data_IF_815204580913
#
_entry.id   IF_815204580913
#
_cell.length_a   1.000
_cell.length_b   1.000
_cell.length_c   1.000
_cell.angle_alpha   90.00
_cell.angle_beta   90.00
_cell.angle_gamma   90.00
#
_symmetry.space_group_name_H-M   'P 1'
#
loop_
_entity.id
_entity.type
_entity.pdbx_description
1 polymer ?
#
# COMPACT_ATOMS: atom_id res chain seq x y z
N UNK A 1 -7.74 10.98 -26.07
CA UNK A 1 -7.97 10.81 -24.28
C UNK A 1 -7.13 12.26 -24.02
N UNK A 2 -7.85 12.83 -23.02
CA UNK A 2 -7.05 14.04 -21.92
C UNK A 2 -5.37 13.40 -21.51
N UNK A 3 -4.68 14.37 -21.74
CA UNK A 3 -3.24 13.79 -21.12
C UNK A 3 -3.26 13.84 -19.95
N UNK A 4 -3.28 12.88 -19.26
CA UNK A 4 -2.97 12.54 -17.19
C UNK A 4 -1.75 13.22 -16.83
N UNK A 5 -2.23 14.09 -16.64
CA UNK A 5 -1.35 15.11 -15.61
C UNK A 5 -0.70 14.86 -14.67
N UNK A 6 0.59 14.37 -14.60
CA UNK A 6 1.34 13.69 -13.23
C UNK A 6 1.32 15.21 -12.09
N UNK A 7 1.06 14.91 -10.97
CA UNK A 7 1.70 15.70 -9.85
C UNK A 7 3.03 15.41 -9.63
N UNK A 8 3.94 17.21 -9.51
CA UNK A 8 5.36 16.93 -9.26
C UNK A 8 5.40 16.97 -7.41
N UNK A 9 6.32 16.17 -6.99
CA UNK A 9 6.71 16.26 -5.93
C UNK A 9 8.28 15.78 -5.98
N UNK A 10 8.98 16.92 -4.54
CA UNK A 10 10.24 16.89 -4.75
C UNK A 10 10.91 15.12 -3.95
N UNK A 11 9.98 14.49 -3.17
CA UNK A 11 10.79 12.91 -2.53
C UNK A 11 10.00 11.84 -2.98
N UNK A 12 9.13 11.96 -4.08
CA UNK A 12 8.55 11.18 -4.75
C UNK A 12 8.43 10.96 -5.96
N UNK A 13 9.11 10.19 -7.26
CA UNK A 13 8.58 10.29 -8.59
C UNK A 13 7.28 9.45 -9.16
N UNK A 14 6.63 10.49 -10.31
CA UNK A 14 5.49 9.51 -10.32
C UNK A 14 6.08 8.96 -11.97
N UNK A 15 4.92 7.80 -12.73
CA UNK A 15 4.82 7.71 -13.94
C UNK A 15 3.93 7.25 -14.39
N UNK A 16 3.96 6.45 -15.41
CA UNK A 16 2.87 5.39 -16.39
C UNK A 16 3.27 4.48 -16.70
N UNK A 17 3.90 3.65 -16.34
CA UNK A 17 5.22 2.47 -17.17
C UNK A 17 3.86 1.68 -18.12
N UNK A 18 2.60 1.47 -17.81
CA UNK A 18 1.54 0.77 -18.61
C UNK A 18 0.33 1.76 -18.01
N UNK A 19 -0.81 1.45 -19.32
CA UNK A 19 -1.92 2.28 -18.97
C UNK A 19 -2.46 2.22 -18.04
N UNK A 20 -3.20 2.86 -17.63
CA UNK A 20 -3.82 2.62 -15.96
C UNK A 20 -3.34 2.39 -15.14
N UNK A 21 -1.73 2.10 -15.01
CA UNK A 21 -1.10 2.01 -13.75
C UNK A 21 -0.05 3.20 -13.26
N UNK A 22 -0.56 3.24 -12.13
CA UNK A 22 -0.11 4.62 -11.60
C UNK A 22 1.52 3.78 -11.11
N UNK A 23 2.87 3.89 -11.57
CA UNK A 23 4.08 4.15 -10.67
C UNK A 23 4.14 4.93 -9.52
N UNK A 24 4.43 4.77 -8.57
CA UNK A 24 5.28 5.41 -7.09
C UNK A 24 6.63 4.74 -7.16
N UNK A 25 7.22 6.01 -7.23
CA UNK A 25 8.69 5.82 -6.80
C UNK A 25 9.41 6.73 -5.50
N UNK A 26 9.91 5.95 -4.41
CA UNK A 26 9.99 7.10 -3.60
C UNK A 26 11.46 7.05 -3.95
N UNK A 27 11.97 8.35 -3.76
CA UNK A 27 13.23 9.17 -4.48
C UNK A 27 13.30 10.04 -3.38
N UNK A 28 14.35 9.46 -2.35
CA UNK A 28 15.39 9.76 -1.58
C UNK A 28 16.55 8.83 -1.25
N UNK A 29 16.96 8.27 -2.14
CA UNK A 29 18.31 7.13 -2.22
C UNK A 29 19.79 7.34 -1.24
N UNK A 30 19.82 8.88 -0.77
CA UNK A 30 20.72 9.01 -0.43
C UNK A 30 20.24 8.85 1.60
N UNK A 31 18.86 9.05 1.64
CA UNK A 31 18.27 8.83 2.93
C UNK A 31 18.17 7.53 2.87
N UNK A 32 18.39 6.43 1.90
CA UNK A 32 17.42 5.13 1.93
C UNK A 32 16.42 5.38 2.47
N UNK A 33 15.42 6.03 1.14
CA UNK A 33 13.76 6.43 1.58
C UNK A 33 13.48 6.78 2.15
N UNK A 34 13.99 7.13 3.08
CA UNK A 34 12.93 7.52 4.89
C UNK A 34 12.70 8.62 4.50
N UNK A 35 11.39 8.56 5.45
CA UNK A 35 10.10 9.21 5.49
C UNK A 35 10.74 10.64 6.48
N UNK A 36 10.70 11.70 6.19
CA UNK A 36 10.04 12.62 7.02
C UNK A 36 9.19 13.21 6.57
N UNK A 37 8.66 14.68 7.19
CA UNK A 37 7.02 15.15 7.09
C UNK A 37 6.82 15.60 5.16
N UNK A 38 7.60 15.73 4.96
CA UNK A 38 7.51 16.22 3.64
C UNK A 38 7.01 14.72 2.38
N UNK A 39 7.69 13.92 2.81
CA UNK A 39 7.50 12.69 2.23
C UNK A 39 6.57 11.57 2.59
N UNK A 40 6.07 11.72 4.11
CA UNK A 40 4.87 11.44 4.50
C UNK A 40 3.71 11.65 4.17
N UNK A 41 3.69 13.55 4.06
CA UNK A 41 2.63 13.90 3.18
C UNK A 41 2.77 14.21 1.73
N UNK A 42 3.07 13.65 0.74
CA UNK A 42 3.48 13.72 -0.58
C UNK A 42 2.79 12.65 -0.66
N UNK A 43 3.45 11.06 -0.14
CA UNK A 43 2.50 9.94 -0.32
C UNK A 43 0.77 10.08 0.19
N UNK A 44 0.68 10.67 0.90
CA UNK A 44 -0.73 10.84 1.13
C UNK A 44 -1.74 11.50 0.41
N UNK A 45 -0.95 12.47 -0.64
CA UNK A 45 -1.22 13.90 -1.22
C UNK A 45 -1.43 12.91 -2.53
N UNK A 46 -0.08 12.01 -3.08
CA UNK A 46 -0.62 11.01 -4.37
C UNK A 46 -1.79 9.88 -4.22
N UNK A 47 -1.82 9.40 -2.94
CA UNK A 47 -2.67 8.13 -2.73
C UNK A 47 -3.88 8.68 -2.95
N UNK A 48 -4.66 10.61 -2.45
CA UNK A 48 -5.62 11.01 -2.59
C UNK A 48 -5.82 11.38 -4.42
N UNK A 49 -4.92 11.73 -4.86
CA UNK A 49 -5.08 11.62 -6.46
C UNK A 49 -5.24 10.36 -7.43
N UNK A 50 -4.63 9.03 -6.83
CA UNK A 50 -4.64 8.39 -7.23
C UNK A 50 -6.05 7.60 -6.82
N UNK A 51 -7.01 8.11 -5.77
CA UNK A 51 -8.28 7.63 -5.39
C UNK A 51 -9.39 8.16 -6.25
N UNK A 52 -9.28 9.64 -6.87
CA UNK A 52 -10.22 10.65 -7.46
C UNK A 52 -9.86 10.82 -9.00
N UNK A 53 -8.57 10.17 -9.36
CA UNK A 53 -8.28 10.11 -10.73
C UNK A 53 -8.77 8.64 -11.76
N UNK A 54 -9.80 8.52 -12.25
CA UNK A 54 -10.76 7.99 -12.83
C UNK A 54 -9.45 6.37 -13.40
N UNK A 55 -8.99 7.44 -14.37
CA UNK A 55 -7.89 6.79 -15.55
C UNK A 55 -7.06 5.48 -14.87
N UNK A 56 -6.48 6.11 -13.40
CA UNK A 56 -5.68 4.86 -12.52
C UNK A 56 -6.72 3.85 -11.80
N UNK A 57 -6.45 2.42 -12.24
CA UNK A 57 -6.41 1.08 -12.23
C UNK A 57 -6.04 0.42 -10.93
N UNK A 58 -4.88 0.22 -10.98
CA UNK A 58 -3.65 -0.51 -10.30
C UNK A 58 -2.58 0.97 -9.56
N UNK A 59 -2.27 0.52 -8.64
CA UNK A 59 -0.15 0.85 -8.42
C UNK A 59 0.45 0.51 -8.11
N UNK A 60 1.50 0.92 -8.29
CA UNK A 60 2.69 0.14 -8.12
C UNK A 60 3.65 0.86 -7.21
N UNK A 61 4.18 0.87 -5.88
CA UNK A 61 4.96 1.67 -4.91
C UNK A 61 6.33 0.59 -5.28
N UNK A 62 7.21 1.49 -5.25
CA UNK A 62 8.54 0.85 -5.03
C UNK A 62 10.13 2.07 -4.65
N UNK A 63 10.60 1.82 -3.83
CA UNK A 63 12.16 2.68 -3.82
C UNK A 63 12.78 2.90 -4.61
N UNK A 64 13.68 3.98 -4.96
CA UNK A 64 14.68 4.04 -5.83
C UNK A 64 15.93 4.05 -5.14
N UNK A 65 17.34 3.08 -6.21
CA UNK A 65 18.25 2.65 -5.54
C UNK A 65 18.08 1.39 -5.06
N UNK A 66 19.18 1.45 -3.48
CA UNK A 66 19.42 -0.42 -3.27
C UNK A 66 18.37 -1.14 -1.94
N UNK A 67 17.50 0.48 -1.36
CA UNK A 67 16.68 0.22 -0.51
C UNK A 67 15.08 0.65 -0.89
N UNK A 68 13.96 0.04 -0.21
CA UNK A 68 12.65 0.16 -0.61
C UNK A 68 12.52 1.58 0.18
N UNK A 69 12.60 1.27 1.82
CA UNK A 69 12.21 2.44 2.49
C UNK A 69 12.72 2.27 3.82
N UNK A 70 13.70 2.73 4.26
CA UNK A 70 14.25 2.17 5.62
C UNK A 70 13.28 3.00 6.46
N UNK A 71 11.95 3.36 6.37
CA UNK A 71 10.79 3.65 7.41
C UNK A 71 11.36 5.13 7.89
N UNK A 72 10.84 5.16 9.30
CA UNK A 72 11.08 6.71 9.78
C UNK A 72 12.35 7.34 9.72
N UNK A 73 12.62 8.47 9.06
CA UNK A 73 13.80 9.74 9.22
C UNK A 73 14.27 9.92 10.62
N UNK A 74 15.30 9.44 11.24
CA UNK A 74 15.70 9.57 12.82
C UNK A 74 15.78 10.87 13.02
N UNK A 75 16.73 11.52 12.28
CA UNK A 75 17.17 12.97 12.51
C UNK A 75 15.70 13.82 12.42
N UNK A 76 14.74 13.46 11.74
CA UNK A 76 13.30 14.14 11.74
C UNK A 76 12.66 13.49 12.74
N UNK A 77 12.97 12.49 13.14
CA UNK A 77 12.20 11.48 14.87
C UNK A 77 12.42 12.09 15.85
N UNK A 78 13.96 12.91 16.23
CA UNK A 78 14.83 13.09 17.27
C UNK A 78 14.30 14.62 17.59
N UNK A 79 14.18 15.06 16.50
CA UNK A 79 13.60 16.76 16.53
C UNK A 79 11.98 16.85 16.71
N UNK A 80 11.14 15.75 16.37
CA UNK A 80 9.69 15.63 17.36
C UNK A 80 9.82 15.58 18.47
N UNK A 81 10.75 14.92 18.43
CA UNK A 81 10.67 14.35 20.35
C UNK A 81 11.04 15.33 21.23
N UNK A 82 11.98 15.99 20.58
CA UNK A 82 12.40 17.01 21.37
C UNK A 82 11.50 18.92 21.28
N UNK A 83 10.82 18.93 20.50
CA UNK A 83 9.85 19.59 20.15
C UNK A 83 8.29 19.03 21.13
N UNK A 84 8.00 17.62 21.02
CA UNK A 84 7.26 17.19 22.24
C UNK A 84 7.11 17.31 23.19
N UNK A 85 8.51 17.71 24.30
CA UNK A 85 8.83 17.76 25.37
C UNK A 85 8.87 19.30 25.94
N UNK A 86 8.25 19.97 24.90
CA UNK A 86 8.08 21.22 25.47
C UNK A 86 6.94 22.39 24.93
N UNK A 87 6.12 21.50 23.84
CA UNK A 87 5.15 22.07 23.40
C UNK A 87 4.28 21.12 23.40
N UNK A 88 2.82 22.00 23.54
CA UNK A 88 1.74 20.90 23.51
C UNK A 88 1.42 20.38 22.17
N UNK A 89 0.77 18.93 22.03
CA UNK A 89 0.61 18.64 20.70
C UNK A 89 0.07 19.23 19.55
N UNK A 90 -1.42 20.27 20.27
CA UNK A 90 -1.70 21.12 19.42
C UNK A 90 -0.78 22.09 18.84
N UNK A 91 0.15 22.29 18.91
CA UNK A 91 1.00 23.95 18.84
C UNK A 91 1.95 23.00 17.51
N UNK A 92 2.09 21.26 17.40
CA UNK A 92 3.17 21.34 16.70
C UNK A 92 2.41 21.51 15.13
N UNK A 93 3.39 21.68 14.30
CA UNK A 93 2.74 22.12 12.68
C UNK A 93 2.00 21.15 12.05
N UNK A 94 1.16 20.99 11.19
CA UNK A 94 0.67 19.93 10.74
C UNK A 94 1.78 18.87 9.84
N UNK A 95 2.62 19.49 9.25
CA UNK A 95 3.59 18.59 8.29
C UNK A 95 4.44 17.73 9.14
N UNK A 96 4.33 18.23 10.79
CA UNK A 96 5.65 17.55 11.66
C UNK A 96 4.25 16.56 12.43
N UNK A 97 2.87 16.26 11.86
CA UNK A 97 1.60 15.36 12.91
C UNK A 97 1.75 14.26 11.69
N UNK A 98 1.62 13.35 11.91
CA UNK A 98 0.97 11.95 10.95
C UNK A 98 -0.12 12.23 10.13
N UNK A 99 -0.76 11.63 9.00
CA UNK A 99 -1.44 12.31 8.48
C UNK A 99 -2.68 11.48 8.61
N UNK A 100 -3.84 11.87 8.74
CA UNK A 100 -4.99 11.46 9.13
C UNK A 100 -5.31 9.92 8.38
N UNK A 101 -4.84 9.64 7.37
CA UNK A 101 -5.05 8.23 6.81
C UNK A 101 -3.82 7.27 7.32
N UNK A 102 -2.72 7.59 8.48
CA UNK A 102 -2.19 6.65 9.15
C UNK A 102 -0.17 7.01 8.19
N UNK A 103 0.26 5.82 8.71
CA UNK A 103 2.07 5.85 7.61
C UNK A 103 1.86 6.12 6.71
N UNK A 104 2.42 7.15 6.16
CA UNK A 104 2.35 7.86 4.67
C UNK A 104 0.82 8.12 3.93
N UNK A 105 0.20 8.22 4.88
CA UNK A 105 -1.75 8.03 4.13
C UNK A 105 -1.73 6.69 3.98
N UNK A 106 -1.03 5.68 4.26
CA UNK A 106 -1.52 4.48 3.62
C UNK A 106 -2.42 3.58 4.32
N UNK A 107 -2.21 3.29 5.72
CA UNK A 107 -1.84 1.95 6.71
C UNK A 107 -3.42 2.16 7.36
N UNK A 108 -4.01 3.69 7.84
CA UNK A 108 -5.79 3.82 7.50
C UNK A 108 -6.21 4.40 6.91
N UNK A 109 -6.36 3.86 5.57
CA UNK A 109 -6.56 4.81 4.31
C UNK A 109 -8.34 3.68 4.12
N UNK A 110 -9.84 3.41 4.57
CA UNK A 110 -10.30 2.34 4.36
C UNK A 110 -11.22 2.66 2.54
N UNK A 111 -10.77 3.95 2.30
CA UNK A 111 -11.31 4.70 1.15
C UNK A 111 -9.83 3.87 -0.11
N UNK A 112 -9.22 3.48 -0.11
CA UNK A 112 -8.19 2.97 -1.11
C UNK A 112 -8.99 1.65 -1.30
N UNK A 113 -9.97 1.83 -1.99
CA UNK A 113 -10.36 0.38 -2.71
C UNK A 113 -10.39 0.18 -4.26
N UNK A 114 -9.11 0.80 -4.50
CA UNK A 114 -8.12 0.68 -5.97
C UNK A 114 -6.82 -0.66 -5.51
N UNK A 115 -6.60 -1.49 -6.67
CA UNK A 115 -5.24 -2.05 -5.68
C UNK A 115 -4.19 -1.14 -5.85
N UNK A 116 -3.26 -1.49 -5.00
CA UNK A 116 -1.74 -1.47 -4.74
C UNK A 116 -0.68 -2.44 -4.56
N UNK A 117 0.40 -2.08 -5.27
CA UNK A 117 1.39 -3.56 -5.66
C UNK A 117 2.12 -2.82 -4.48
N UNK A 118 3.43 -3.45 -4.05
CA UNK A 118 4.72 -3.61 -2.93
C UNK A 118 5.33 -4.03 -4.13
N UNK A 119 6.17 -3.09 -4.61
CA UNK A 119 7.31 -3.86 -5.34
C UNK A 119 8.63 -3.60 -4.72
N UNK A 120 9.22 -4.52 -3.66
CA UNK A 120 9.88 -4.05 -2.76
C UNK A 120 11.26 -4.80 -3.60
N UNK A 121 12.44 -4.05 -3.74
CA UNK A 121 13.57 -3.90 -4.22
C UNK A 121 14.47 -4.26 -3.48
N UNK A 122 14.47 -3.93 -2.15
CA UNK A 122 15.40 -4.21 -1.39
C UNK A 122 14.92 -3.85 -0.23
N UNK A 123 15.71 -3.26 1.11
CA UNK A 123 15.40 -3.34 2.71
C UNK A 123 14.05 -2.85 2.53
N UNK A 124 13.33 -2.81 3.38
CA UNK A 124 11.80 -2.61 3.82
C UNK A 124 11.62 -2.54 5.18
N UNK A 125 11.97 -1.88 6.01
CA UNK A 125 12.37 -1.86 7.56
C UNK A 125 11.44 -0.89 8.40
N UNK A 126 11.04 -1.45 9.65
CA UNK A 126 9.63 -0.26 9.71
C UNK A 126 8.86 0.53 9.30
N UNK A 127 8.46 1.68 8.94
CA UNK A 127 7.77 2.19 8.41
C UNK A 127 7.30 1.67 6.20
N UNK A 128 8.61 1.07 6.10
CA UNK A 128 8.84 0.73 4.76
C UNK A 128 8.51 -0.80 4.91
N UNK A 129 8.41 -1.48 6.07
CA UNK A 129 7.62 -2.70 6.17
C UNK A 129 6.24 -2.67 6.25
N UNK A 130 5.80 -1.45 7.05
CA UNK A 130 4.34 -1.22 7.29
C UNK A 130 4.09 -0.68 5.76
N UNK A 131 4.48 -0.30 4.62
CA UNK A 131 3.87 0.33 3.86
C UNK A 131 3.75 -1.16 2.91
N UNK A 132 4.74 -1.94 3.13
CA UNK A 132 4.24 -3.39 2.45
C UNK A 132 3.22 -4.07 3.09
N UNK A 133 2.85 -4.19 4.30
CA UNK A 133 2.38 -5.03 4.69
C UNK A 133 0.60 -4.47 4.67
N UNK A 134 0.36 -3.03 4.26
CA UNK A 134 -0.69 -2.17 4.13
C UNK A 134 -1.31 -2.35 2.51
N UNK A 135 -0.30 -3.02 1.93
CA UNK A 135 -0.57 -2.80 0.55
C UNK A 135 -1.23 -4.51 -0.11
N UNK A 136 -1.88 -4.71 -0.98
CA UNK A 136 -2.75 -5.80 -1.38
C UNK A 136 -1.66 -7.01 -1.66
N UNK A 137 -0.50 -6.73 -2.33
CA UNK A 137 0.46 -7.77 -2.97
C UNK A 137 1.83 -6.94 -2.71
N UNK A 138 2.61 -8.04 -2.13
CA UNK A 138 4.05 -7.73 -2.48
C UNK A 138 5.17 -8.69 -2.84
N UNK A 139 5.74 -8.16 -4.49
CA UNK A 139 6.83 -8.66 -5.09
C UNK A 139 8.32 -8.50 -4.04
N UNK A 140 9.21 -8.97 -3.61
CA UNK A 140 10.19 -8.97 -2.87
C UNK A 140 11.44 -9.45 -3.75
N UNK A 141 12.28 -8.60 -3.73
CA UNK A 141 13.60 -9.10 -3.93
C UNK A 141 14.44 -10.48 -2.87
N UNK A 142 14.62 -11.36 -3.53
CA UNK A 142 15.16 -12.30 -3.17
C UNK A 142 16.57 -11.88 -2.03
N UNK A 143 17.72 -10.88 -2.01
CA UNK A 143 18.31 -10.08 -1.36
C UNK A 143 17.64 -9.03 -0.02
N UNK A 144 16.37 -9.13 0.03
CA UNK A 144 16.07 -7.93 0.95
C UNK A 144 15.54 -8.81 2.15
N UNK A 145 15.93 -7.75 2.84
CA UNK A 145 14.97 -8.15 4.10
C UNK A 145 14.39 -7.02 4.91
N UNK A 146 13.04 -7.44 5.43
CA UNK A 146 11.87 -6.74 6.12
C UNK A 146 11.52 -7.08 7.81
N UNK A 147 11.13 -5.98 8.17
CA UNK A 147 11.09 -6.20 9.69
C UNK A 147 10.53 -4.92 10.35
N UNK A 148 10.65 -4.48 11.58
CA UNK A 148 9.68 -3.53 12.03
C UNK A 148 10.84 -3.53 13.40
N UNK A 149 11.83 -2.64 13.15
CA UNK A 149 12.95 -2.50 14.42
C UNK A 149 13.01 -1.32 15.16
N UNK A 150 12.06 -1.17 15.33
CA UNK A 150 11.48 0.83 16.07
C UNK A 150 11.73 -0.04 18.15
N UNK A 151 11.65 -1.17 18.18
CA UNK A 151 11.92 -1.34 19.61
C UNK A 151 13.93 -1.28 19.95
N UNK A 152 14.09 -1.52 18.99
CA UNK A 152 15.76 -1.29 19.19
C UNK A 152 16.46 0.53 19.00
N UNK A 153 14.95 1.24 19.08
CA UNK A 153 15.12 2.60 19.26
C UNK A 153 14.17 3.66 20.28
N UNK A 154 13.66 2.95 20.63
CA UNK A 154 12.61 2.84 21.84
C UNK A 154 11.63 3.59 21.34
N UNK A 155 11.14 3.34 20.13
CA UNK A 155 10.19 3.22 19.66
C UNK A 155 9.13 1.79 19.22
N UNK A 156 7.80 1.77 18.67
CA UNK A 156 7.38 0.84 17.63
C UNK A 156 6.49 1.12 17.24
N UNK A 157 5.81 0.66 16.33
CA UNK A 157 4.90 0.66 14.69
C UNK A 157 3.69 0.67 14.99
N UNK A 158 3.14 2.10 15.22
CA UNK A 158 1.77 1.97 15.64
C UNK A 158 0.57 1.85 14.81
N UNK A 159 0.79 2.27 13.75
CA UNK A 159 0.39 1.87 12.50
C UNK A 159 -0.64 1.08 11.91
N UNK A 160 0.14 0.31 10.93
CA UNK A 160 -0.08 -1.08 10.14
C UNK A 160 0.62 -2.20 11.11
N UNK A 161 2.38 -1.76 11.26
CA UNK A 161 3.38 -3.07 11.97
C UNK A 161 2.64 -3.80 13.08
N UNK A 162 2.13 -3.47 14.08
CA UNK A 162 1.23 -4.21 15.25
C UNK A 162 -0.18 -4.50 15.08
N UNK A 163 -0.64 -4.62 13.98
CA UNK A 163 -1.72 -4.81 13.59
C UNK A 163 -2.29 -5.52 12.37
N UNK A 164 -1.37 -5.42 11.52
CA UNK A 164 -1.54 -6.15 10.25
C UNK A 164 -0.45 -7.39 10.48
N UNK A 165 0.74 -7.10 10.93
CA UNK A 165 1.14 -8.16 10.81
C UNK A 165 0.66 -9.67 11.63
N UNK A 166 -0.03 -9.44 12.81
CA UNK A 166 0.17 -10.47 13.14
C UNK A 166 -1.39 -11.13 13.07
N UNK A 167 -1.98 -10.62 12.41
CA UNK A 167 -3.22 -10.61 11.37
C UNK A 167 -2.60 -11.62 10.03
N UNK A 168 -1.30 -11.19 9.38
CA UNK A 168 -0.96 -11.61 8.57
C UNK A 168 0.01 -13.25 8.26
N UNK A 169 1.12 -13.06 9.59
CA UNK A 169 1.67 -14.38 9.86
C UNK A 169 1.25 -15.33 11.14
N UNK A 170 0.67 -14.51 11.77
CA UNK A 170 0.63 -15.30 13.47
C UNK A 170 0.89 -14.81 14.20
N UNK A 171 0.19 -14.57 15.28
CA UNK A 171 0.56 -13.89 16.73
C UNK A 171 2.11 -13.90 17.08
N UNK A 172 2.78 -15.56 17.21
CA UNK A 172 3.57 -15.82 17.86
C UNK A 172 5.36 -15.39 16.99
N UNK A 173 4.60 -15.19 15.55
CA UNK A 173 5.94 -14.80 14.79
C UNK A 173 5.68 -13.06 14.53
N UNK A 174 4.82 -13.31 14.74
CA UNK A 174 4.76 -11.47 14.98
C UNK A 174 5.30 -10.91 16.11
N UNK A 175 5.04 -11.26 16.97
CA UNK A 175 5.97 -11.13 18.31
C UNK A 175 7.43 -11.03 18.27
N UNK A 176 7.82 -12.48 17.88
CA UNK A 176 9.22 -12.62 17.89
C UNK A 176 9.78 -11.35 17.37
N UNK A 177 9.08 -11.17 15.89
CA UNK A 177 9.88 -10.04 14.99
C UNK A 177 9.80 -8.58 15.73
N UNK A 178 9.05 -7.85 16.52
CA UNK A 178 8.39 -6.53 16.59
C UNK A 178 9.32 -6.61 17.84
N UNK A 179 9.22 -8.42 19.18
CA UNK A 179 9.84 -7.55 20.38
C UNK A 179 11.30 -7.61 19.84
N UNK A 180 11.60 -8.64 19.11
CA UNK A 180 13.65 -8.67 19.00
C UNK A 180 13.86 -7.27 18.07
N UNK A 181 12.90 -6.68 17.42
CA UNK A 181 13.31 -6.07 16.49
C UNK A 181 14.26 -6.03 15.22
N UNK A 182 14.11 -7.98 15.34
CA UNK A 182 15.16 -8.55 14.12
C UNK A 182 14.31 -8.40 12.44
N UNK A 183 14.51 -8.06 11.85
CA UNK A 183 14.02 -8.64 10.10
C UNK A 183 14.11 -9.85 9.91
N UNK A 184 13.42 -10.64 8.87
CA UNK A 184 13.82 -11.52 8.15
C UNK A 184 13.67 -11.53 6.79
N UNK A 185 14.52 -12.40 6.55
CA UNK A 185 14.72 -12.69 4.83
C UNK A 185 13.73 -12.77 3.89
N UNK A 186 13.50 -12.03 2.94
CA UNK A 186 12.49 -12.46 1.84
C UNK A 186 11.93 -13.79 1.73
N UNK A 187 12.50 -14.72 1.78
CA UNK A 187 11.99 -15.99 1.62
C UNK A 187 11.13 -16.70 2.92
N UNK A 188 11.52 -16.09 3.88
CA UNK A 188 11.08 -16.40 5.20
C UNK A 188 9.84 -14.87 5.49
N UNK A 189 9.43 -14.04 4.56
CA UNK A 189 8.13 -13.46 4.26
C UNK A 189 7.36 -13.76 3.37
N UNK A 190 7.95 -14.73 2.43
CA UNK A 190 7.51 -15.40 1.79
C UNK A 190 6.63 -16.81 2.26
N UNK A 191 7.59 -17.46 3.21
CA UNK A 191 6.75 -18.58 3.79
C UNK A 191 5.39 -18.31 4.86
N UNK A 192 5.67 -17.22 5.31
CA UNK A 192 5.09 -16.63 6.25
C UNK A 192 3.69 -16.01 6.30
N UNK A 193 3.91 -15.76 4.57
CA UNK A 193 2.62 -15.25 3.84
C UNK A 193 2.56 -13.63 3.64
N UNK A 194 3.22 -13.10 4.15
CA UNK A 194 4.01 -11.35 4.06
C UNK A 194 4.21 -11.21 2.84
N UNK A 195 4.96 -11.86 2.01
CA UNK A 195 4.73 -11.98 0.92
C UNK A 195 4.18 -12.58 -0.25
N UNK A 196 3.84 -12.20 -1.21
CA UNK A 196 3.55 -12.76 -2.72
C UNK A 196 4.22 -13.44 -3.51
N UNK A 197 5.46 -13.33 -3.72
CA UNK A 197 6.70 -13.52 -4.59
C UNK A 197 7.55 -13.08 -4.31
N UNK A 198 8.64 -13.87 -4.40
CA UNK A 198 10.37 -13.62 -4.37
C UNK A 198 10.86 -13.84 -6.09
N UNK A 199 11.73 -13.09 -5.85
CA UNK A 199 12.42 -12.77 -7.28
C UNK A 199 13.63 -11.97 -7.10
N UNK A 200 14.39 -12.43 -8.14
CA UNK A 200 15.96 -11.64 -8.25
C UNK A 200 15.47 -9.79 -7.81
N UNK A 201 16.59 -9.26 -8.06
CA UNK A 201 15.86 -7.54 -7.55
C UNK A 201 15.38 -7.12 -8.50
N UNK A 202 16.99 -7.26 -9.57
CA UNK A 202 16.40 -6.62 -11.24
C UNK A 202 14.68 -7.03 -11.80
N UNK A 203 14.43 -8.07 -11.25
CA UNK A 203 13.09 -8.68 -11.88
C UNK A 203 11.74 -8.00 -10.54
N UNK A 204 12.77 -7.50 -9.81
CA UNK A 204 11.05 -6.96 -8.56
C UNK A 204 9.84 -6.02 -9.64
N UNK A 205 10.03 -5.15 -10.08
CA UNK A 205 9.57 -4.60 -10.70
C UNK A 205 9.02 -4.92 -11.86
N UNK A 206 9.58 -5.18 -12.96
CA UNK A 206 8.98 -5.88 -13.97
C UNK A 206 8.19 -7.34 -13.64
N UNK A 207 7.94 -8.05 -12.09
CA UNK A 207 7.01 -8.88 -11.79
C UNK A 207 5.47 -8.36 -11.39
N UNK A 208 6.10 -6.80 -10.65
CA UNK A 208 4.93 -6.28 -9.96
C UNK A 208 4.40 -5.87 -11.01
N UNK A 209 4.69 -5.51 -12.12
CA UNK A 209 4.05 -4.77 -13.42
C UNK A 209 3.10 -5.87 -14.39
N UNK A 210 3.72 -7.23 -14.40
CA UNK A 210 2.50 -8.14 -15.22
C UNK A 210 1.76 -8.28 -14.08
N UNK A 211 2.09 -8.79 -12.58
CA UNK A 211 0.58 -8.64 -11.62
C UNK A 211 -0.24 -7.71 -12.02
N UNK A 212 -0.19 -6.16 -12.39
CA UNK A 212 -0.69 -4.64 -12.19
C UNK A 212 -1.44 -5.16 -13.74
N UNK A 213 -0.64 -5.65 -14.87
CA UNK A 213 -1.39 -5.95 -16.29
C UNK A 213 -2.85 -6.96 -15.71
N UNK A 214 -2.24 -8.15 -15.07
CA UNK A 214 -3.34 -9.08 -15.29
C UNK A 214 -4.60 -8.36 -14.26
N UNK A 215 -4.58 -7.53 -13.22
CA UNK A 215 -5.41 -6.43 -12.48
C UNK A 215 -6.16 -5.99 -13.42
N UNK A 216 -5.23 -5.31 -14.57
CA UNK A 216 -6.46 -4.70 -15.79
C UNK A 216 -6.77 -5.03 -17.19
N UNK A 217 -6.75 -6.64 -16.55
CA UNK A 217 -8.00 -7.64 -17.54
C UNK A 217 -8.86 -7.77 -16.85
N UNK A 218 -9.20 -7.60 -15.65
CA UNK A 218 -10.36 -7.78 -14.90
C UNK A 218 -11.48 -6.84 -14.69
N UNK A 219 -12.43 -6.88 -14.48
CA UNK A 219 -13.19 -5.67 -14.12
C UNK A 219 -12.98 -4.91 -12.71
N UNK A 220 -12.94 -4.03 -13.51
CA UNK A 220 -12.52 -2.68 -11.92
C UNK A 220 -13.40 -2.79 -10.94
N UNK A 221 -14.63 -2.44 -11.59
CA UNK A 221 -15.80 -2.41 -10.07
C UNK A 221 -15.73 -3.90 -9.40
N UNK A 222 -15.41 -5.37 -9.86
CA UNK A 222 -15.61 -6.37 -8.96
C UNK A 222 -13.96 -6.71 -8.45
N UNK A 223 -13.30 -5.87 -9.06
CA UNK A 223 -12.06 -6.08 -7.90
C UNK A 223 -12.26 -5.12 -6.77
N UNK A 224 -12.19 -3.71 -7.18
CA UNK A 224 -12.59 -2.71 -5.77
C UNK A 224 -13.76 -3.48 -4.93
N UNK A 225 -14.88 -4.17 -5.29
CA UNK A 225 -15.72 -4.39 -4.26
C UNK A 225 -14.89 -5.72 -3.37
N UNK A 226 -14.24 -6.69 -4.31
CA UNK A 226 -13.47 -7.96 -3.76
C UNK A 226 -12.30 -7.83 -2.54
N UNK A 227 -11.37 -6.41 -3.23
CA UNK A 227 -10.43 -5.34 -1.78
C UNK A 227 -11.41 -4.88 -0.37
N UNK A 228 -12.53 -4.21 -1.20
CA UNK A 228 -12.67 -3.57 -0.02
C UNK A 228 -13.55 -4.90 0.99
N UNK A 229 -14.19 -6.37 0.30
CA UNK A 229 -14.62 -7.40 1.44
C UNK A 229 -13.91 -7.73 2.43
N UNK A 230 -12.92 -8.72 1.45
CA UNK A 230 -11.34 -8.80 2.00
C UNK A 230 -10.99 -7.70 3.42
N UNK A 231 -11.06 -6.66 3.27
CA UNK A 231 -10.43 -5.61 4.08
C UNK A 231 -11.15 -6.09 5.18
N UNK A 232 -12.47 -5.35 4.98
CA UNK A 232 -13.85 -5.35 5.82
C UNK A 232 -13.55 -6.94 6.91
N UNK A 233 -13.85 -8.01 6.26
CA UNK A 233 -13.30 -9.49 6.65
C UNK A 233 -12.21 -9.57 7.91
N UNK A 234 -11.08 -8.71 7.94
CA UNK A 234 -10.37 -8.60 9.05
C UNK A 234 -10.34 -7.64 10.12
N UNK A 235 -11.46 -7.18 9.68
CA UNK A 235 -11.15 -5.20 10.62
C UNK A 235 -13.01 -5.42 11.12
N UNK A 236 -13.97 -6.36 10.85
CA UNK A 236 -14.93 -6.74 11.78
C UNK A 236 -14.72 -8.02 12.43
N UNK A 237 -15.38 -7.96 13.66
CA UNK A 237 -15.10 -9.02 14.56
C UNK A 237 -15.83 -10.37 14.00
N UNK A 238 -16.90 -10.62 13.27
CA UNK A 238 -17.63 -11.55 12.51
C UNK A 238 -17.23 -11.87 11.15
N UNK A 239 -17.19 -12.48 10.42
CA UNK A 239 -17.10 -12.62 9.07
C UNK A 239 -18.55 -12.73 8.82
N UNK A 240 -19.66 -12.58 9.24
CA UNK A 240 -20.89 -13.04 8.73
C UNK A 240 -21.43 -11.40 8.76
N UNK A 241 -20.61 -10.96 10.04
CA UNK A 241 -21.23 -9.45 9.95
C UNK A 241 -20.14 -8.52 9.23
N UNK A 242 -19.74 -9.30 8.62
CA UNK A 242 -18.43 -7.81 6.95
C UNK A 242 -19.17 -8.34 6.47
N UNK A 243 -19.73 -9.54 6.09
CA UNK A 243 -20.54 -9.97 4.55
C UNK A 243 -22.01 -9.46 4.37
N UNK A 244 -22.36 -9.23 5.35
CA UNK A 244 -23.75 -8.36 5.64
C UNK A 244 -23.21 -7.08 5.55
N UNK A 245 -22.75 -6.12 5.95
CA UNK A 245 -22.16 -4.79 6.18
C UNK A 245 -21.79 -4.53 4.79
N UNK A 246 -20.67 -5.75 3.91
CA UNK A 246 -20.21 -5.57 2.87
C UNK A 246 -21.67 -5.89 1.42
N UNK A 247 -22.88 -6.19 1.83
CA UNK A 247 -23.44 -6.44 1.14
C UNK A 247 -24.43 -5.32 0.73
N UNK A 248 -24.09 -4.44 1.86
CA UNK A 248 -25.32 -2.88 1.76
C UNK A 248 -23.50 -1.83 1.24
N UNK A 249 -22.65 -1.88 1.25
CA UNK A 249 -21.66 -1.17 1.12
C UNK A 249 -21.74 -0.53 -0.68
N UNK A 250 -21.39 0.95 -0.38
CA UNK A 250 -21.05 1.46 -1.76
C UNK A 250 -20.24 1.00 -2.71
N UNK A 251 -19.32 -0.09 -2.42
CA UNK A 251 -18.42 -0.33 -3.67
C UNK A 251 -19.32 -1.60 -3.91
N UNK A 252 -20.32 -2.55 -3.09
CA UNK A 252 -21.19 -3.50 -3.93
C UNK A 252 -22.18 -2.51 -4.79
N UNK A 253 -23.10 -1.86 -4.25
CA UNK A 253 -23.80 -1.03 -4.93
C UNK A 253 -23.25 -0.52 -6.44
N UNK A 254 -22.00 -0.01 -6.21
CA UNK A 254 -21.70 0.32 -7.48
C UNK A 254 -21.08 -0.75 -8.51
N UNK A 255 -21.10 -2.06 -7.91
CA UNK A 255 -20.60 -3.05 -8.66
C UNK A 255 -21.48 -3.39 -9.39
N UNK A 256 -22.78 -3.69 -8.38
CA UNK A 256 -24.34 -4.13 -8.90
C UNK A 256 -24.34 -3.92 -9.90
N UNK A 257 -25.15 -2.16 -9.79
CA UNK A 257 -25.47 -1.06 -10.73
C UNK A 257 -24.78 -0.99 -12.17
N UNK A 258 -23.08 -1.33 -11.72
CA UNK A 258 -21.93 -0.91 -12.95
C UNK A 258 -22.45 -1.68 -14.47
N UNK A 259 -22.09 -1.19 -15.38
CA UNK A 259 -22.11 -1.51 -16.33
C UNK A 259 -21.20 -2.51 -16.89
N UNK A 260 -19.83 -2.72 -16.29
CA UNK A 260 -18.98 -3.50 -15.99
C UNK A 260 -19.68 -4.92 -15.76
N UNK A 261 -20.91 -5.18 -14.78
CA UNK A 261 -21.60 -6.21 -14.17
C UNK A 261 -22.06 -6.74 -15.65
N UNK A 262 -22.75 -6.27 -16.32
CA UNK A 262 -23.46 -6.69 -17.26
C UNK A 262 -22.53 -6.88 -18.41
N UNK A 263 -21.56 -6.47 -18.94
CA UNK A 263 -20.58 -6.77 -19.83
C UNK A 263 -19.58 -8.14 -19.72
N UNK A 264 -19.43 -8.17 -18.26
CA UNK A 264 -18.89 -9.31 -17.55
C UNK A 264 -19.88 -10.34 -17.95
N UNK A 265 -21.23 -10.43 -17.58
CA UNK A 265 -21.91 -11.87 -17.83
C UNK A 265 -22.28 -11.92 -19.32
N UNK A 266 -22.62 -11.00 -20.27
CA UNK A 266 -22.75 -10.58 -21.84
C UNK A 266 -21.71 -11.33 -22.44
N UNK A 267 -20.06 -11.00 -21.90
CA UNK A 267 -19.07 -11.22 -22.57
C UNK A 267 -18.56 -12.98 -22.31
N UNK A 268 -18.94 -13.11 -21.34
CA UNK A 268 -18.64 -14.45 -21.05
C UNK A 268 -19.73 -15.77 -21.69
N UNK A 269 -21.02 -15.52 -22.01
CA UNK A 269 -22.01 -16.04 -22.69
C UNK A 269 -21.93 -15.84 -24.06
N UNK A 270 -21.43 -14.64 -24.75
CA UNK A 270 -20.86 -14.57 -26.24
C UNK A 270 -19.51 -15.05 -25.99
N UNK A 271 -18.96 -15.70 -25.41
CA UNK A 271 -17.43 -16.19 -25.23
C UNK A 271 -16.38 -15.39 -26.20
N UNK A 272 -16.48 -14.15 -25.88
CA UNK A 272 -15.92 -12.92 -26.20
C UNK A 272 -14.44 -12.53 -25.00
N UNK A 273 -13.63 -11.50 -25.21
CA UNK A 273 -13.11 -10.91 -24.23
C UNK A 273 -14.15 -9.72 -23.82
N UNK A 274 -14.11 -9.49 -22.30
CA UNK A 274 -14.61 -8.13 -22.31
C UNK A 274 -14.20 -6.82 -22.14
N UNK A 275 -15.19 -5.74 -22.42
CA UNK A 275 -14.90 -4.48 -22.49
C UNK A 275 -14.75 -3.85 -21.84
N UNK A 276 -14.39 -3.79 -20.93
CA UNK A 276 -13.99 -3.12 -19.15
C UNK A 276 -14.51 -1.48 -19.58
N UNK A 277 -15.04 -0.89 -18.52
CA UNK A 277 -14.96 0.36 -18.99
C UNK A 277 -14.43 0.80 -17.61
N UNK A 278 -14.50 2.13 -17.23
CA UNK A 278 -13.50 2.95 -15.86
C UNK A 278 -14.34 2.16 -14.32
N UNK A 279 -14.12 2.54 -13.69
CA UNK A 279 -14.71 2.13 -12.35
C UNK A 279 -15.88 3.09 -12.18
N UNK A 280 -16.88 2.55 -12.01
CA UNK A 280 -18.55 3.24 -11.31
C UNK A 280 -18.12 4.07 -10.52
N UNK A 281 -19.11 4.61 -10.22
CA UNK A 281 -19.15 6.04 -9.42
C UNK A 281 -19.28 5.69 -7.82
N UNK A 282 -18.55 5.88 -6.95
CA UNK A 282 -19.20 5.60 -5.28
C UNK A 282 -19.65 6.36 -4.59
#
# INVERSE_FOLDING_TARGET
MEEVKLPVFSTIKLSIPIPHCLLITLNRPESRNAFDGITHWALNSILNYYERTDYFRVAVLTGSGDVFCAGQDLKFASRIAEIAQTEPYKSIPALLKPTPNGWGGLSRRPTLVKPLISAVNGAALGGGCELALSSDIVVISDTAIIGLPEVKVGLYAPWSGTHFLPRTVGLQRSKQMIMTGDPISAHTAKLWGLANRVVPREQVLPEALKIAAKILEVSPDATRAVKSMAIRSMTTASWMDASREGETSRENDAMYAGENRAEGVKSFVEKRKPSWKGYSKL
#
